data_IF_170547156508
#
_entry.id   IF_170547156508
#
_cell.length_a   1.000
_cell.length_b   1.000
_cell.length_c   1.000
_cell.angle_alpha   90.00
_cell.angle_beta   90.00
_cell.angle_gamma   90.00
#
_symmetry.space_group_name_H-M   'P 1'
#
loop_
_entity.id
_entity.type
_entity.pdbx_description
1 polymer ?
#
# COMPACT_ATOMS: atom_id res chain seq x y z
N UNK A 1 7.46 12.43 -16.41
CA UNK A 1 7.16 12.96 -15.02
C UNK A 1 6.18 11.95 -14.92
N UNK A 2 6.68 11.59 -13.56
CA UNK A 2 6.80 10.53 -12.73
C UNK A 2 5.50 10.45 -12.44
N UNK A 3 4.86 8.83 -12.85
CA UNK A 3 3.34 8.60 -11.85
C UNK A 3 3.46 8.53 -10.54
N UNK A 4 4.54 8.08 -10.02
CA UNK A 4 5.05 8.81 -8.50
C UNK A 4 4.07 10.08 -8.21
N UNK A 5 4.13 11.36 -8.69
CA UNK A 5 3.45 12.40 -8.47
C UNK A 5 2.23 12.32 -8.53
N UNK A 6 1.71 11.60 -9.59
CA UNK A 6 -0.05 11.19 -9.60
C UNK A 6 -0.48 10.88 -8.25
N UNK A 7 0.02 9.24 -7.33
CA UNK A 7 0.16 8.96 -6.59
C UNK A 7 -0.29 9.72 -4.99
N UNK A 8 0.70 10.55 -5.31
CA UNK A 8 0.84 11.20 -4.07
C UNK A 8 -0.19 12.65 -4.27
N UNK A 9 -0.49 12.87 -5.57
CA UNK A 9 -1.97 13.69 -5.59
C UNK A 9 -3.23 12.70 -5.06
N UNK A 10 -3.32 11.66 -5.66
CA UNK A 10 -4.85 11.14 -5.45
C UNK A 10 -4.54 10.35 -3.90
N UNK A 11 -3.77 10.02 -3.23
CA UNK A 11 -3.78 9.81 -1.84
C UNK A 11 -4.07 10.75 -0.81
N UNK A 12 -4.64 11.40 -0.50
CA UNK A 12 -4.77 11.55 1.02
C UNK A 12 -3.84 10.87 1.87
N UNK A 13 -2.58 12.00 2.32
CA UNK A 13 -1.73 11.67 3.12
C UNK A 13 -1.48 10.20 3.22
N UNK A 14 -0.49 9.89 2.56
CA UNK A 14 0.54 9.16 2.93
C UNK A 14 1.02 8.86 4.46
N UNK A 15 1.14 8.43 5.48
CA UNK A 15 1.74 8.24 6.53
C UNK A 15 3.03 7.10 6.77
N UNK A 16 4.13 7.57 7.05
CA UNK A 16 5.25 6.80 7.26
C UNK A 16 4.97 5.77 8.02
N UNK A 17 5.33 4.69 8.06
CA UNK A 17 5.08 3.27 9.38
C UNK A 17 6.24 3.37 10.09
N UNK A 18 5.69 3.86 11.07
CA UNK A 18 6.61 3.67 12.37
C UNK A 18 7.56 2.48 12.68
N UNK A 19 8.85 2.87 12.98
CA UNK A 19 9.54 1.75 13.18
C UNK A 19 9.23 0.35 14.00
N UNK A 20 9.26 -0.92 14.30
CA UNK A 20 9.19 -1.76 14.79
C UNK A 20 7.30 -1.96 14.69
N UNK A 21 6.16 -1.52 13.66
CA UNK A 21 5.15 -1.99 13.41
C UNK A 21 4.85 -3.28 12.94
N UNK A 22 4.41 -3.76 13.76
CA UNK A 22 3.97 -5.62 12.92
C UNK A 22 3.16 -5.37 11.22
N UNK A 23 4.08 -5.42 10.15
CA UNK A 23 3.05 -5.41 9.28
C UNK A 23 3.22 -7.12 8.94
N UNK A 24 2.01 -7.21 8.40
CA UNK A 24 1.52 -8.38 7.79
C UNK A 24 1.44 -8.18 6.33
N UNK A 25 2.65 -8.66 5.18
CA UNK A 25 2.98 -8.58 4.49
C UNK A 25 2.15 -9.16 3.49
N UNK A 26 1.33 -9.04 2.10
CA UNK A 26 0.97 -9.96 1.53
C UNK A 26 1.93 -10.77 0.61
N UNK A 27 1.42 -11.90 0.20
CA UNK A 27 2.46 -12.52 -0.91
C UNK A 27 2.32 -12.26 -2.23
N UNK A 28 1.62 -11.32 -2.42
CA UNK A 28 1.44 -11.05 -4.21
C UNK A 28 2.18 -9.72 -4.43
N UNK A 29 3.18 -9.58 -5.23
CA UNK A 29 3.93 -9.12 -6.07
C UNK A 29 3.46 -8.29 -6.92
N UNK A 30 3.46 -6.94 -6.93
CA UNK A 30 3.19 -5.99 -7.98
C UNK A 30 4.72 -5.57 -9.07
N UNK A 31 4.75 -5.85 -9.86
CA UNK A 31 5.95 -5.51 -10.95
C UNK A 31 5.46 -4.74 -11.83
N UNK A 32 6.05 -3.37 -12.28
CA UNK A 32 5.93 -2.62 -13.29
C UNK A 32 6.73 -1.54 -13.86
N UNK A 33 6.77 -0.24 -14.14
CA UNK A 33 7.22 0.66 -14.59
C UNK A 33 7.68 1.08 -13.63
N UNK A 34 6.67 1.32 -12.40
CA UNK A 34 6.83 2.01 -11.06
C UNK A 34 7.66 1.17 -10.02
N UNK A 35 8.29 0.00 -10.35
CA UNK A 35 9.13 -0.60 -9.21
C UNK A 35 8.34 -1.79 -8.54
N UNK A 36 8.51 -3.02 -8.28
CA UNK A 36 8.17 -3.99 -7.07
C UNK A 36 8.01 -3.58 -6.27
N UNK A 37 6.51 -3.64 -5.93
CA UNK A 37 5.60 -3.14 -4.90
C UNK A 37 4.22 -4.49 -4.28
N UNK A 38 4.47 -4.72 -2.75
CA UNK A 38 3.38 -5.41 -2.15
C UNK A 38 3.12 -4.39 -1.41
N UNK A 39 1.82 -5.12 -1.16
CA UNK A 39 -0.05 -4.79 -0.17
C UNK A 39 0.77 -5.34 1.16
N UNK A 40 0.13 -4.63 2.03
CA UNK A 40 0.48 -5.01 3.63
C UNK A 40 -0.46 -4.68 4.24
N UNK A 41 -0.67 -5.32 5.51
CA UNK A 41 -1.69 -4.79 6.33
C UNK A 41 -0.94 -4.31 7.64
N UNK A 42 -0.70 -2.97 8.26
CA UNK A 42 -0.53 -2.62 9.31
C UNK A 42 -1.70 -2.53 10.57
N UNK A 43 -1.48 -3.29 11.70
CA UNK A 43 -2.32 -3.39 12.51
C UNK A 43 -1.83 -2.37 13.78
N UNK A 44 -3.11 -1.13 13.74
CA UNK A 44 -3.08 -0.29 14.71
C UNK A 44 -3.93 -0.69 15.50
N UNK A 45 -3.27 -0.92 17.20
CA UNK A 45 -3.65 -1.09 18.46
C UNK A 45 -4.58 -2.90 17.67
N UNK A 46 -5.65 -2.73 18.66
CA UNK A 46 -6.08 -4.44 19.02
C UNK A 46 -7.91 -4.64 18.03
N UNK A 47 -8.13 -3.64 17.29
CA UNK A 47 -8.98 -3.47 16.21
C UNK A 47 -8.97 -3.05 15.04
N UNK A 48 -7.82 -2.38 14.67
CA UNK A 48 -7.54 -1.39 13.68
C UNK A 48 -6.51 -1.72 12.37
N UNK A 49 -6.64 -1.69 11.34
CA UNK A 49 -6.26 -2.42 10.43
C UNK A 49 -5.58 -0.41 9.31
N UNK A 50 -4.71 -1.01 8.69
CA UNK A 50 -4.38 0.04 8.26
C UNK A 50 -3.91 -1.09 6.98
N UNK A 51 -4.05 -0.38 5.74
CA UNK A 51 -3.38 -0.81 4.31
C UNK A 51 -2.26 -0.31 4.36
N UNK A 52 -1.16 -0.99 3.72
CA UNK A 52 0.71 -0.63 3.58
C UNK A 52 0.99 -1.06 2.12
N UNK A 53 1.43 -0.03 1.42
CA UNK A 53 2.73 -0.48 0.74
C UNK A 53 4.15 -0.45 0.88
N UNK A 54 4.34 -1.66 0.51
CA UNK A 54 5.67 -2.54 1.04
C UNK A 54 6.94 -2.25 -0.68
N UNK A 55 7.36 -1.27 -0.95
CA UNK A 55 8.57 -1.00 -2.07
C UNK A 55 9.68 -2.61 -1.50
N UNK A 56 10.09 -3.02 -2.45
CA UNK A 56 10.86 -4.24 -2.77
C UNK A 56 12.24 -3.82 -2.70
N UNK A 57 12.80 -2.42 -3.34
CA UNK A 57 14.13 -1.90 -2.79
C UNK A 57 14.29 -1.24 -1.51
N UNK A 58 13.89 -1.91 -1.01
CA UNK A 58 14.74 -1.61 0.73
C UNK A 58 13.93 0.01 0.97
N UNK A 59 13.15 0.43 0.51
CA UNK A 59 12.22 1.66 0.79
C UNK A 59 11.75 1.50 1.40
N UNK A 60 11.28 2.28 2.61
CA UNK A 60 10.38 2.46 4.08
C UNK A 60 8.88 1.69 3.67
N UNK A 61 8.21 1.11 4.29
CA UNK A 61 6.79 1.10 3.65
C UNK A 61 5.64 2.14 4.50
N UNK A 62 4.64 2.16 3.54
CA UNK A 62 3.91 3.38 3.51
C UNK A 62 2.53 3.33 3.96
N UNK A 63 1.69 3.57 5.01
CA UNK A 63 0.30 3.43 5.34
C UNK A 63 -0.32 4.17 4.60
N UNK A 64 -1.51 3.15 3.90
CA UNK A 64 -2.67 4.50 3.51
C UNK A 64 -3.98 5.07 4.72
N UNK A 65 -4.33 6.40 4.78
CA UNK A 65 -5.00 6.72 5.40
C UNK A 65 -6.25 6.23 5.94
N UNK A 66 -6.69 5.34 5.63
CA UNK A 66 -8.09 4.37 5.85
C UNK A 66 -7.56 3.27 6.97
N UNK A 67 -8.70 3.58 7.81
CA UNK A 67 -8.58 2.59 9.03
C UNK A 67 -9.77 1.58 8.72
N UNK A 68 -9.42 0.49 8.70
CA UNK A 68 -10.70 -0.56 8.85
C UNK A 68 -10.86 -1.07 10.14
N UNK A 69 -11.88 -2.08 10.60
CA UNK A 69 -12.05 -2.96 11.80
C UNK A 69 -12.22 -4.62 10.92
N UNK A 70 -12.29 -4.69 9.07
CA UNK A 70 -11.68 -5.72 8.94
C UNK A 70 -10.96 -5.58 7.95
N UNK A 71 -9.62 -6.91 7.82
CA UNK A 71 -9.01 -7.15 6.61
C UNK A 71 -9.44 -6.93 5.37
N UNK A 72 -10.67 -7.59 4.99
CA UNK A 72 -11.13 -7.51 3.53
C UNK A 72 -10.81 -6.64 3.06
N UNK A 73 -11.33 -5.37 3.59
CA UNK A 73 -11.66 -4.17 2.40
C UNK A 73 -10.08 -3.11 2.79
N UNK A 74 -9.69 -3.55 3.55
CA UNK A 74 -7.92 -3.64 4.19
C UNK A 74 -6.82 -4.31 3.13
N UNK A 75 -7.28 -5.02 2.87
CA UNK A 75 -6.21 -6.01 1.49
C UNK A 75 -6.76 -5.43 0.13
N UNK A 76 -8.46 -5.45 -0.35
CA UNK A 76 -8.46 -5.26 -1.51
C UNK A 76 -7.68 -3.42 -1.35
N UNK A 77 -7.51 -2.36 -0.76
CA UNK A 77 -7.03 -1.40 -0.83
C UNK A 77 -5.96 -1.43 -1.04
N UNK A 78 -4.88 -2.42 0.18
CA UNK A 78 -3.76 -2.33 -0.07
C UNK A 78 -3.04 -2.88 -1.31
N UNK A 79 -3.86 -3.96 -2.35
CA UNK A 79 -3.67 -4.48 -3.24
C UNK A 79 -4.17 -3.63 -4.50
N UNK A 80 -4.81 -3.08 -4.55
CA UNK A 80 -5.40 -1.65 -5.48
C UNK A 80 -4.19 -0.92 -5.68
N UNK A 81 -3.86 -0.58 -4.45
CA UNK A 81 -2.44 0.80 -4.54
C UNK A 81 -1.25 0.37 -4.89
N UNK A 82 -1.08 -0.92 -4.12
CA UNK A 82 0.03 -1.54 -4.70
C UNK A 82 0.53 -1.80 -6.49
N UNK A 83 -0.47 -2.14 -7.04
CA UNK A 83 -0.77 -2.25 -8.41
C UNK A 83 -0.44 -0.82 -8.71
N UNK A 84 -1.14 0.19 -9.05
CA UNK A 84 -1.06 1.57 -9.23
C UNK A 84 0.33 1.84 -8.77
N UNK A 85 0.84 1.83 -7.30
CA UNK A 85 2.29 1.93 -7.47
C UNK A 85 3.03 1.10 -8.12
N UNK A 86 3.23 0.29 -8.69
CA UNK A 86 3.70 -0.35 -9.78
C UNK A 86 3.68 -0.38 -11.05
N UNK A 87 2.58 0.72 -11.53
CA UNK A 87 2.51 1.22 -12.50
C UNK A 87 1.81 0.13 -13.80
N UNK A 88 1.30 -0.82 -12.68
CA UNK A 88 -0.13 -1.83 -13.32
C UNK A 88 -1.26 -0.88 -13.62
N UNK A 89 -1.17 -1.13 -15.12
CA UNK A 89 -2.46 -0.73 -15.70
C UNK A 89 -3.38 -0.91 -15.16
N UNK A 90 -5.26 -0.79 -14.49
CA UNK A 90 -5.91 -1.12 -13.72
C UNK A 90 -6.70 -0.64 -15.03
N UNK A 91 -6.94 -1.64 -15.74
CA UNK A 91 -8.01 -2.41 -16.48
C UNK A 91 -9.23 -1.88 -15.83
N UNK A 92 -9.74 -0.43 -16.69
CA UNK A 92 -11.03 0.13 -16.23
C UNK A 92 -11.82 -0.47 -16.88
N UNK A 93 -12.64 -1.44 -15.84
CA UNK A 93 -13.87 -2.50 -17.06
C UNK A 93 -14.99 -1.76 -16.72
#
# INVERSE_FOLDING_TARGET
MCVVKSLEKSVQAFEVVPTGARIFAMKSDFKGPGGTWRGGLWYVGFKRIRAVLIPDDGGRPVALTGEWTRSQPATAMAETFARMAAGVELEEV
#
